data_IF_756049436761
#
_entry.id   IF_756049436761
#
_cell.length_a   1.000
_cell.length_b   1.000
_cell.length_c   1.000
_cell.angle_alpha   90.00
_cell.angle_beta   90.00
_cell.angle_gamma   90.00
#
_symmetry.space_group_name_H-M   'P 1'
#
loop_
_entity.id
_entity.type
_entity.pdbx_description
1 polymer ?
#
# COMPACT_ATOMS: atom_id res chain seq x y z
N UNK A 1 -30.05 -34.66 5.22
CA UNK A 1 -28.94 -35.21 5.53
C UNK A 1 -27.96 -33.24 5.19
N UNK A 2 -28.11 -32.82 6.23
CA UNK A 2 -27.53 -31.46 6.35
C UNK A 2 -26.42 -31.53 6.33
N UNK A 3 -25.28 -31.36 5.38
CA UNK A 3 -24.02 -31.00 6.28
C UNK A 3 -24.01 -29.79 6.92
N UNK A 4 -23.26 -30.27 8.17
CA UNK A 4 -22.81 -28.63 9.38
C UNK A 4 -21.97 -27.97 8.58
N UNK A 5 -21.82 -26.82 8.65
CA UNK A 5 -20.85 -25.97 8.30
C UNK A 5 -20.34 -26.02 9.70
N UNK A 6 -19.10 -26.38 9.54
CA UNK A 6 -17.88 -25.66 10.24
C UNK A 6 -17.72 -23.98 10.60
N UNK A 7 -18.11 -23.84 11.39
CA UNK A 7 -17.93 -22.05 11.97
C UNK A 7 -16.37 -21.80 11.99
N UNK A 8 -15.72 -21.23 11.87
CA UNK A 8 -14.60 -20.53 11.06
C UNK A 8 -14.38 -19.59 12.49
N UNK A 9 -13.59 -20.07 13.84
CA UNK A 9 -13.91 -19.08 14.66
C UNK A 9 -12.87 -17.90 14.26
N UNK A 10 -13.56 -17.23 13.97
CA UNK A 10 -13.62 -15.51 14.13
C UNK A 10 -12.61 -14.94 15.39
N UNK A 11 -10.99 -14.74 15.54
CA UNK A 11 -10.50 -13.72 16.39
C UNK A 11 -11.28 -13.22 16.99
N UNK A 12 -10.70 -13.11 18.01
CA UNK A 12 -11.79 -12.16 19.24
C UNK A 12 -11.74 -10.51 18.91
N UNK A 13 -12.78 -9.61 19.05
CA UNK A 13 -12.95 -8.42 18.69
C UNK A 13 -11.79 -7.37 19.35
N UNK A 14 -11.47 -6.85 17.96
CA UNK A 14 -10.46 -6.14 18.00
C UNK A 14 -10.43 -4.90 19.51
N UNK A 15 -9.18 -5.20 20.49
CA UNK A 15 -8.59 -4.55 21.22
C UNK A 15 -9.17 -3.33 21.11
N UNK A 16 -9.47 -2.64 22.45
CA UNK A 16 -9.73 -1.11 22.12
C UNK A 16 -7.89 -0.62 22.26
N UNK A 17 -7.94 0.42 21.40
CA UNK A 17 -6.73 1.16 21.40
C UNK A 17 -6.09 1.35 23.02
N UNK A 18 -4.73 0.68 23.25
CA UNK A 18 -4.15 0.95 23.99
C UNK A 18 -3.23 1.72 23.94
N UNK A 19 -3.25 2.58 24.64
CA UNK A 19 -1.84 3.85 24.64
C UNK A 19 -0.88 2.84 24.08
N UNK A 20 0.06 3.42 23.41
CA UNK A 20 1.64 2.68 22.81
C UNK A 20 1.70 2.81 24.21
N UNK A 21 2.53 1.05 24.47
CA UNK A 21 3.69 1.42 26.18
C UNK A 21 4.94 2.11 25.91
N UNK A 22 4.81 2.91 26.76
CA UNK A 22 5.54 4.00 27.05
C UNK A 22 7.14 3.55 26.67
N UNK A 23 7.62 2.29 26.82
CA UNK A 23 8.94 1.79 27.35
C UNK A 23 9.94 1.69 25.62
N UNK A 24 8.63 1.73 24.37
CA UNK A 24 9.55 1.33 23.13
C UNK A 24 9.98 3.02 22.79
N UNK A 25 11.50 2.74 22.86
CA UNK A 25 11.95 3.71 21.80
C UNK A 25 11.40 3.76 20.58
N UNK A 26 11.12 5.02 20.24
CA UNK A 26 10.46 5.34 18.65
C UNK A 26 11.28 5.00 17.57
N UNK A 27 11.44 4.54 16.77
CA UNK A 27 11.84 4.75 15.48
C UNK A 27 12.47 6.13 15.12
N UNK A 28 13.97 6.40 14.98
CA UNK A 28 14.22 7.89 14.36
C UNK A 28 12.87 8.53 13.49
N UNK A 29 13.14 9.65 14.10
CA UNK A 29 11.95 10.56 13.00
C UNK A 29 12.19 10.53 11.54
N UNK A 30 11.35 11.05 10.66
CA UNK A 30 11.41 11.22 9.51
C UNK A 30 12.74 12.42 9.54
N UNK A 31 14.06 12.14 8.69
CA UNK A 31 15.01 13.35 8.99
C UNK A 31 14.31 14.58 7.70
N UNK A 32 14.63 15.80 8.74
CA UNK A 32 14.22 16.84 8.07
C UNK A 32 15.13 17.88 7.14
N UNK A 33 15.84 16.45 6.29
CA UNK A 33 16.45 17.30 5.39
C UNK A 33 16.00 17.39 3.76
N UNK A 34 14.48 17.82 3.95
CA UNK A 34 13.51 18.05 2.75
C UNK A 34 12.22 18.78 3.05
N UNK A 35 11.43 19.44 2.26
CA UNK A 35 10.43 20.23 2.37
C UNK A 35 9.48 19.21 2.93
N UNK A 36 8.27 19.59 3.76
CA UNK A 36 6.98 18.71 3.94
C UNK A 36 6.27 18.86 2.17
N UNK A 37 5.47 18.10 1.94
CA UNK A 37 4.43 18.12 0.83
C UNK A 37 2.92 18.89 1.92
N UNK A 38 2.71 19.75 0.81
CA UNK A 38 1.20 20.68 1.16
C UNK A 38 0.59 20.63 0.08
N UNK A 39 -0.81 21.24 0.04
CA UNK A 39 -1.78 21.40 -1.14
C UNK A 39 -1.78 22.72 -1.73
N UNK A 40 -1.00 23.25 -0.70
CA UNK A 40 -1.00 24.93 -1.14
C UNK A 40 -0.63 25.66 -2.58
N UNK A 41 0.71 24.80 -3.29
CA UNK A 41 0.59 25.51 -4.85
C UNK A 41 0.18 24.36 -6.00
N UNK A 42 -0.76 25.49 -6.48
CA UNK A 42 -1.55 25.34 -7.83
C UNK A 42 -0.30 24.03 -8.72
N UNK A 43 1.03 24.23 -8.82
CA UNK A 43 1.98 23.45 -9.55
C UNK A 43 2.40 21.95 -8.77
N UNK A 44 1.99 22.00 -7.79
CA UNK A 44 2.06 20.62 -7.01
C UNK A 44 0.82 19.53 -7.40
N UNK A 45 1.08 18.33 -7.60
CA UNK A 45 0.06 16.87 -7.59
C UNK A 45 -1.22 17.34 -6.30
N UNK A 46 -0.35 17.37 -5.19
CA UNK A 46 -1.12 17.40 -4.02
C UNK A 46 -2.43 18.58 -3.91
N UNK A 47 -1.79 19.58 -4.75
CA UNK A 47 -3.02 21.08 -5.13
C UNK A 47 -4.23 20.48 -5.73
N UNK A 48 -3.83 19.38 -7.41
CA UNK A 48 -4.74 18.95 -7.60
C UNK A 48 -5.84 17.90 -6.86
N UNK A 49 -5.31 17.30 -5.90
CA UNK A 49 -6.10 16.18 -5.02
C UNK A 49 -6.87 17.19 -4.45
N UNK A 50 -7.54 18.37 -3.75
CA UNK A 50 -7.85 18.93 -3.40
C UNK A 50 -9.04 19.52 -4.02
N UNK A 51 -8.68 20.32 -5.00
CA UNK A 51 -9.44 20.83 -6.07
C UNK A 51 -10.14 20.54 -7.08
N UNK A 52 -9.42 18.99 -7.62
CA UNK A 52 -9.96 19.06 -8.62
C UNK A 52 -10.57 16.80 -8.53
N UNK A 53 -10.10 16.02 -7.78
CA UNK A 53 -10.64 14.60 -7.16
C UNK A 53 -11.33 14.77 -6.59
N UNK A 54 -11.49 15.58 -5.06
CA UNK A 54 -11.89 15.39 -4.47
C UNK A 54 -13.37 15.88 -4.65
N UNK A 55 -14.00 16.88 -5.12
CA UNK A 55 -15.35 17.09 -6.11
C UNK A 55 -15.52 15.93 -6.66
N UNK A 56 -14.86 15.49 -7.41
CA UNK A 56 -15.36 14.40 -8.16
C UNK A 56 -15.98 13.33 -7.66
N UNK A 57 -15.43 13.04 -6.44
CA UNK A 57 -15.49 11.84 -5.07
C UNK A 57 -16.41 12.13 -4.56
N UNK A 58 -16.91 13.30 -4.07
CA UNK A 58 -17.80 13.36 -3.15
C UNK A 58 -19.14 13.10 -4.48
N UNK A 59 -19.22 13.45 -5.62
CA UNK A 59 -20.24 13.18 -6.45
C UNK A 59 -19.96 11.49 -6.77
N UNK A 60 -19.28 10.84 -6.75
CA UNK A 60 -19.29 9.87 -6.88
C UNK A 60 -19.80 9.04 -5.47
N UNK A 61 -19.28 9.50 -4.14
CA UNK A 61 -20.32 8.85 -3.17
C UNK A 61 -21.47 8.82 -2.75
N UNK A 62 -21.73 10.59 -3.45
CA UNK A 62 -23.10 10.49 -3.36
C UNK A 62 -23.93 9.51 -4.08
N UNK A 63 -23.61 9.25 -5.37
CA UNK A 63 -23.97 8.57 -6.03
C UNK A 63 -24.12 7.15 -6.03
N UNK A 64 -23.21 6.63 -5.01
CA UNK A 64 -22.80 5.17 -4.49
C UNK A 64 -23.74 4.30 -3.68
N UNK A 65 -24.61 5.12 -3.22
CA UNK A 65 -25.33 4.22 -2.11
C UNK A 65 -27.02 4.90 -1.87
N UNK A 66 -27.81 4.63 -1.52
CA UNK A 66 -29.21 5.84 -1.56
C UNK A 66 -28.87 6.34 0.20
N UNK A 67 -28.29 7.05 0.43
CA UNK A 67 -28.16 8.46 1.19
C UNK A 67 -29.38 9.10 1.59
N UNK A 68 -29.79 9.30 3.02
CA UNK A 68 -30.64 9.95 3.16
C UNK A 68 -30.35 11.49 3.25
N UNK A 69 -31.16 12.39 3.89
CA UNK A 69 -30.63 13.86 3.48
C UNK A 69 -29.42 14.07 4.84
N UNK A 70 -29.83 13.46 5.84
CA UNK A 70 -28.73 13.77 6.82
C UNK A 70 -27.20 13.77 6.13
N UNK A 71 -27.16 12.77 5.57
CA UNK A 71 -25.73 12.30 4.78
C UNK A 71 -25.41 13.05 3.39
N UNK A 72 -26.56 13.67 2.74
CA UNK A 72 -25.98 14.13 2.13
C UNK A 72 -26.01 15.47 2.27
N UNK A 73 -26.29 16.10 3.21
CA UNK A 73 -25.75 17.51 3.95
C UNK A 73 -24.81 17.14 4.88
N UNK A 74 -24.37 16.52 5.24
CA UNK A 74 -23.19 16.12 5.87
C UNK A 74 -21.98 16.14 4.66
N UNK A 75 -22.05 14.95 3.34
CA UNK A 75 -21.53 15.62 2.48
C UNK A 75 -21.07 16.94 1.91
N UNK A 76 -22.24 17.44 1.51
CA UNK A 76 -22.12 18.54 0.71
C UNK A 76 -20.98 19.66 1.82
N UNK A 77 -21.54 19.94 3.17
CA UNK A 77 -20.98 20.79 4.27
C UNK A 77 -19.18 20.21 4.55
N UNK A 78 -19.05 18.92 3.79
CA UNK A 78 -17.84 18.54 4.00
C UNK A 78 -16.75 19.15 2.64
N UNK A 79 -17.84 19.11 1.35
CA UNK A 79 -17.11 19.71 0.50
C UNK A 79 -16.78 21.18 0.68
N UNK A 80 -17.52 21.84 1.14
CA UNK A 80 -17.46 23.07 1.02
C UNK A 80 -15.95 23.49 2.11
N UNK A 81 -16.09 22.59 3.22
CA UNK A 81 -15.13 22.74 3.87
C UNK A 81 -13.81 22.39 3.79
N UNK A 82 -13.65 21.73 2.73
CA UNK A 82 -12.35 21.30 2.07
C UNK A 82 -12.04 22.11 1.16
N UNK A 83 -12.70 23.25 0.39
CA UNK A 83 -12.43 23.61 -0.26
C UNK A 83 -12.58 25.05 -0.03
N UNK A 84 -12.79 25.35 0.57
CA UNK A 84 -12.72 26.93 1.15
C UNK A 84 -12.95 27.55 2.72
N UNK A 85 -13.05 26.32 3.73
CA UNK A 85 -13.48 26.05 4.51
C UNK A 85 -11.72 26.19 5.84
N UNK A 86 -12.32 26.73 6.84
CA UNK A 86 -10.87 26.43 7.86
C UNK A 86 -10.98 25.10 8.67
N UNK A 87 -9.90 24.09 9.08
CA UNK A 87 -9.95 22.74 9.55
C UNK A 87 -10.59 22.86 10.90
N UNK A 88 -11.36 22.22 10.88
CA UNK A 88 -12.17 21.52 11.97
C UNK A 88 -11.63 20.63 12.63
N UNK A 89 -11.71 20.39 14.32
CA UNK A 89 -11.42 19.31 15.13
C UNK A 89 -12.41 18.40 14.65
N UNK A 90 -12.54 17.12 15.20
CA UNK A 90 -13.48 16.31 15.23
C UNK A 90 -14.33 16.91 16.80
N UNK A 91 -16.00 16.60 16.51
CA UNK A 91 -16.28 16.81 18.05
C UNK A 91 -16.21 15.44 18.73
N UNK A 92 -16.27 15.21 19.95
CA UNK A 92 -16.26 13.95 20.89
C UNK A 92 -17.90 14.13 21.15
N UNK A 93 -18.79 14.91 20.93
CA UNK A 93 -19.86 14.25 21.09
C UNK A 93 -20.92 14.01 19.66
N UNK A 94 -20.16 14.07 18.62
CA UNK A 94 -20.87 13.38 17.47
C UNK A 94 -20.77 12.40 17.52
N UNK A 95 -22.37 11.44 17.43
CA UNK A 95 -22.20 9.53 17.76
C UNK A 95 -21.32 9.04 16.65
N UNK A 96 -20.78 9.74 15.70
CA UNK A 96 -19.72 8.80 14.40
C UNK A 96 -18.08 9.13 14.93
N UNK A 97 -18.15 10.43 16.18
CA UNK A 97 -16.80 9.87 16.82
C UNK A 97 -16.77 9.62 17.33
N UNK A 98 -17.91 9.65 18.56
CA UNK A 98 -17.53 8.38 19.73
C UNK A 98 -17.70 7.15 18.61
N UNK A 99 -18.40 6.77 18.51
CA UNK A 99 -18.44 4.77 17.95
C UNK A 99 -17.03 4.93 17.67
N UNK A 100 -16.39 5.95 16.69
CA UNK A 100 -15.28 5.26 15.70
C UNK A 100 -13.97 5.02 16.89
N UNK A 101 -13.85 5.90 18.11
CA UNK A 101 -12.70 5.86 19.28
C UNK A 101 -11.62 6.19 19.07
N UNK A 102 -11.89 6.90 17.76
CA UNK A 102 -9.73 7.38 17.01
C UNK A 102 -10.16 8.79 17.71
N UNK A 103 -10.96 9.20 18.54
CA UNK A 103 -11.00 10.59 18.62
C UNK A 103 -9.44 11.24 19.24
N UNK A 104 -9.07 10.65 20.57
CA UNK A 104 -7.51 11.14 20.73
C UNK A 104 -6.61 10.79 19.68
N UNK A 105 -6.48 9.98 19.26
CA UNK A 105 -4.93 10.02 18.24
C UNK A 105 -5.41 11.14 17.16
N UNK A 106 -6.47 11.50 16.35
CA UNK A 106 -7.10 12.66 15.96
C UNK A 106 -6.70 13.74 16.62
N UNK A 107 -6.85 14.02 17.42
CA UNK A 107 -6.50 15.27 18.44
C UNK A 107 -4.70 15.47 18.67
N UNK A 108 -4.24 14.24 18.97
CA UNK A 108 -3.29 14.37 19.24
C UNK A 108 -2.03 14.38 17.58
N UNK A 109 -2.41 13.74 16.74
CA UNK A 109 -1.93 13.66 15.23
C UNK A 109 -2.17 15.15 14.33
N UNK A 110 -3.05 15.87 14.92
CA UNK A 110 -4.08 17.13 14.09
C UNK A 110 -3.66 18.50 15.60
N UNK A 111 -3.05 18.18 16.65
CA UNK A 111 -3.31 19.46 17.51
C UNK A 111 -2.68 21.05 17.32
N UNK A 112 -1.44 20.47 16.43
CA UNK A 112 -0.65 21.73 16.34
C UNK A 112 -1.46 22.41 15.00
N UNK A 113 -2.44 21.48 14.65
CA UNK A 113 -3.54 22.07 13.17
C UNK A 113 -4.87 23.27 13.42
N UNK A 114 -5.21 22.24 14.10
CA UNK A 114 -6.27 23.02 15.20
C UNK A 114 -6.76 24.17 15.59
N UNK A 115 -7.36 24.98 15.53
CA UNK A 115 -7.51 26.35 16.19
C UNK A 115 -6.51 27.60 15.67
N UNK A 116 -5.67 27.40 14.95
CA UNK A 116 -4.98 28.06 14.25
C UNK A 116 -5.60 28.61 12.69
N UNK A 117 -7.03 29.08 12.34
CA UNK A 117 -7.50 29.45 11.31
C UNK A 117 -6.98 28.95 10.70
N UNK A 118 -6.01 27.75 9.87
CA UNK A 118 -5.32 26.78 8.85
C UNK A 118 -6.63 26.32 7.84
N UNK A 119 -6.29 26.15 6.37
CA UNK A 119 -7.11 25.33 5.83
C UNK A 119 -6.63 23.84 5.74
N UNK A 120 -7.18 23.09 4.97
CA UNK A 120 -6.59 21.81 4.34
C UNK A 120 -5.65 21.56 3.66
N UNK A 121 -5.04 22.96 2.74
CA UNK A 121 -3.83 22.61 1.72
C UNK A 121 -2.64 23.26 2.84
N UNK A 122 -2.65 24.17 4.12
CA UNK A 122 -2.12 24.62 4.56
C UNK A 122 -1.26 23.73 5.31
N UNK A 123 -1.90 22.13 5.55
CA UNK A 123 -1.29 21.23 6.57
C UNK A 123 -0.18 20.20 5.77
N UNK A 124 0.20 19.58 6.54
CA UNK A 124 1.28 18.34 5.66
C UNK A 124 0.11 17.51 4.33
N UNK A 125 -0.04 17.04 3.34
CA UNK A 125 -0.36 16.56 2.48
C UNK A 125 -1.03 15.39 3.32
N UNK A 126 -0.04 14.15 3.38
CA UNK A 126 -0.85 12.95 4.35
C UNK A 126 -1.38 13.18 5.13
N UNK A 127 -1.20 14.00 6.07
CA UNK A 127 -2.26 14.13 6.95
C UNK A 127 -3.79 14.93 6.91
N UNK A 128 -3.42 15.62 5.66
CA UNK A 128 -5.37 16.04 5.67
C UNK A 128 -5.80 15.52 4.51
N UNK A 129 -5.33 14.73 3.85
CA UNK A 129 -5.57 13.64 2.91
C UNK A 129 -6.27 12.36 4.03
N UNK A 130 -5.50 11.88 4.81
CA UNK A 130 -6.42 11.32 5.52
C UNK A 130 -7.33 11.18 6.47
N UNK A 131 -6.87 12.88 7.09
CA UNK A 131 -7.76 12.98 7.64
C UNK A 131 -9.69 13.26 7.01
N UNK A 132 -8.86 13.83 5.76
CA UNK A 132 -10.49 13.97 4.80
C UNK A 132 -11.29 12.68 4.81
N UNK A 133 -10.58 11.80 4.47
CA UNK A 133 -10.73 10.23 4.66
C UNK A 133 -11.60 10.06 5.83
N UNK A 134 -11.06 9.70 6.68
CA UNK A 134 -12.00 9.69 8.30
C UNK A 134 -13.36 10.98 8.21
N UNK A 135 -13.30 12.26 8.43
CA UNK A 135 -14.02 13.06 7.78
C UNK A 135 -15.59 12.60 6.80
N UNK A 136 -14.85 12.02 5.66
CA UNK A 136 -16.10 11.58 4.52
C UNK A 136 -16.69 10.45 5.39
N UNK A 137 -15.85 9.10 6.43
CA UNK A 137 -16.52 8.46 6.98
C UNK A 137 -17.51 8.75 7.66
N UNK A 138 -17.17 9.62 8.67
CA UNK A 138 -18.12 10.10 9.39
C UNK A 138 -19.50 10.82 8.76
N UNK A 139 -19.03 11.82 7.57
CA UNK A 139 -20.11 12.14 6.62
C UNK A 139 -21.28 11.27 6.31
N UNK A 140 -20.50 10.15 5.57
CA UNK A 140 -21.10 9.22 5.30
C UNK A 140 -22.20 8.10 6.40
N UNK A 141 -22.04 8.15 7.37
CA UNK A 141 -22.47 7.44 8.70
C UNK A 141 -21.67 5.60 8.75
N UNK A 142 -20.44 5.95 8.42
CA UNK A 142 -20.16 4.64 8.50
C UNK A 142 -19.41 4.02 9.88
N UNK A 143 -19.22 5.08 10.95
CA UNK A 143 -19.36 4.20 12.23
C UNK A 143 -20.52 3.98 13.25
N UNK A 144 -21.72 5.07 12.69
CA UNK A 144 -22.86 4.60 13.96
C UNK A 144 -24.29 4.97 13.01
N UNK A 145 -25.03 4.37 13.33
CA UNK A 145 -26.46 4.72 12.73
C UNK A 145 -26.87 3.49 11.25
N UNK A 146 -27.46 3.87 10.64
CA UNK A 146 -28.50 2.61 9.37
C UNK A 146 -27.07 2.46 8.53
N UNK A 147 -25.65 3.08 8.33
CA UNK A 147 -24.99 2.66 7.08
C UNK A 147 -23.45 2.52 8.18
N UNK A 148 -23.37 2.27 9.42
CA UNK A 148 -22.66 1.50 10.29
C UNK A 148 -22.13 0.16 9.33
N UNK A 149 -20.77 0.43 9.29
CA UNK A 149 -19.80 -0.38 8.72
C UNK A 149 -20.06 -0.48 7.01
N UNK A 150 -20.87 0.09 6.25
CA UNK A 150 -21.61 -0.09 5.01
C UNK A 150 -20.63 1.25 4.52
N UNK A 151 -19.20 0.45 3.52
CA UNK A 151 -18.51 0.81 2.97
C UNK A 151 -18.97 1.48 1.53
N UNK A 152 -17.99 3.15 2.21
CA UNK A 152 -19.11 4.26 0.93
C UNK A 152 -18.89 4.07 -0.62
N UNK A 153 -17.26 3.25 -0.61
CA UNK A 153 -16.69 2.87 -1.89
C UNK A 153 -16.70 1.29 -2.34
N UNK A 154 -17.50 0.82 -1.92
CA UNK A 154 -17.95 -1.04 -1.75
C UNK A 154 -18.64 -0.80 -3.26
N UNK A 155 -19.53 -0.26 -3.47
CA UNK A 155 -20.12 -0.78 -4.64
C UNK A 155 -19.05 -0.34 -5.70
N UNK A 156 -17.91 0.41 -6.07
CA UNK A 156 -16.80 0.77 -6.70
C UNK A 156 -15.88 -0.56 -6.66
N UNK A 157 -15.40 -0.78 -5.58
CA UNK A 157 -14.60 -2.04 -5.69
C UNK A 157 -15.20 -3.56 -6.14
N UNK A 158 -16.66 -3.69 -5.75
CA UNK A 158 -17.64 -4.17 -5.93
C UNK A 158 -17.02 -4.84 -7.68
N UNK A 159 -17.29 -3.45 -8.69
CA UNK A 159 -17.31 -3.40 -9.79
C UNK A 159 -16.10 -3.84 -10.48
N UNK A 160 -14.72 -3.17 -9.98
CA UNK A 160 -13.42 -3.71 -9.95
C UNK A 160 -13.10 -5.16 -10.64
N UNK A 161 -13.80 -5.91 -9.02
CA UNK A 161 -13.56 -7.05 -8.94
C UNK A 161 -14.66 -7.98 -9.98
N UNK A 162 -15.51 -7.21 -10.02
CA UNK A 162 -16.33 -8.25 -11.28
C UNK A 162 -16.25 -7.54 -12.58
N UNK A 163 -15.08 -6.75 -13.00
CA UNK A 163 -14.48 -6.36 -14.13
C UNK A 163 -14.01 -7.55 -15.33
N UNK A 164 -13.71 -6.79 -16.42
CA UNK A 164 -13.27 -7.99 -17.04
C UNK A 164 -11.60 -7.58 -17.02
N UNK A 165 -10.99 -6.50 -16.64
CA UNK A 165 -9.40 -6.92 -16.21
C UNK A 165 -9.14 -7.91 -15.53
N UNK A 166 -9.97 -7.94 -14.23
CA UNK A 166 -9.65 -9.64 -13.21
C UNK A 166 -9.20 -10.63 -14.43
N UNK A 167 -10.79 -10.71 -14.98
CA UNK A 167 -10.62 -11.82 -16.01
C UNK A 167 -9.30 -12.32 -16.62
N UNK A 168 -8.81 -11.30 -17.40
CA UNK A 168 -7.66 -10.78 -18.21
C UNK A 168 -6.37 -11.59 -17.47
N UNK A 169 -6.52 -11.00 -16.22
CA UNK A 169 -5.49 -11.23 -15.49
C UNK A 169 -5.18 -13.00 -15.00
N UNK A 170 -6.38 -13.29 -15.08
CA UNK A 170 -6.75 -15.04 -14.39
C UNK A 170 -6.41 -15.99 -15.93
N UNK A 171 -6.48 -15.31 -16.61
CA UNK A 171 -6.52 -15.94 -18.22
C UNK A 171 -5.23 -15.49 -18.44
N UNK A 172 -3.79 -14.83 -18.35
CA UNK A 172 -2.75 -14.44 -18.48
C UNK A 172 -2.02 -15.46 -17.44
N UNK A 173 -2.58 -15.52 -16.30
CA UNK A 173 -1.94 -16.23 -15.08
C UNK A 173 -1.64 -17.48 -15.08
N UNK A 174 -2.76 -17.88 -16.36
CA UNK A 174 -3.22 -19.53 -16.40
C UNK A 174 -2.25 -19.68 -17.73
N UNK A 175 -2.25 -18.85 -18.75
CA UNK A 175 -1.21 -19.21 -19.67
C UNK A 175 0.01 -19.23 -19.56
N UNK A 176 0.55 -18.08 -18.72
CA UNK A 176 1.49 -18.18 -18.54
C UNK A 176 1.95 -19.77 -17.06
N UNK A 177 1.63 -20.02 -16.59
CA UNK A 177 1.28 -20.91 -15.97
C UNK A 177 1.62 -22.86 -16.36
N UNK A 178 1.33 -22.31 -17.58
CA UNK A 178 0.79 -23.42 -18.49
C UNK A 178 2.16 -23.25 -20.04
N UNK A 179 2.52 -22.27 -20.00
CA UNK A 179 3.63 -22.31 -20.81
C UNK A 179 4.95 -22.68 -20.71
N UNK A 180 5.36 -23.93 -21.62
CA UNK A 180 6.70 -24.27 -21.65
C UNK A 180 7.81 -23.41 -22.24
N UNK A 181 7.53 -22.80 -22.78
CA UNK A 181 8.69 -21.31 -23.42
C UNK A 181 9.01 -20.50 -22.32
N UNK A 182 8.20 -20.37 -21.42
CA UNK A 182 8.91 -19.20 -19.76
C UNK A 182 9.75 -19.93 -19.18
N UNK A 183 11.32 -20.05 -18.93
CA UNK A 183 11.85 -20.09 -18.24
C UNK A 183 11.21 -20.18 -16.47
N UNK A 184 12.08 -20.85 -15.63
CA UNK A 184 11.46 -20.56 -14.27
C UNK A 184 11.78 -18.84 -13.63
N UNK A 185 12.94 -18.38 -13.68
CA UNK A 185 13.24 -17.25 -13.80
C UNK A 185 12.17 -15.75 -14.47
N UNK A 186 12.03 -16.12 -15.80
CA UNK A 186 10.60 -15.61 -16.48
C UNK A 186 9.32 -15.21 -16.02
N UNK A 187 9.15 -16.87 -15.29
CA UNK A 187 7.68 -16.52 -14.70
C UNK A 187 7.87 -16.23 -13.51
N UNK A 188 8.59 -15.80 -13.02
CA UNK A 188 8.92 -15.72 -11.31
C UNK A 188 9.33 -13.89 -11.59
N UNK A 189 9.63 -14.04 -12.77
CA UNK A 189 9.64 -11.54 -12.92
C UNK A 189 8.15 -11.29 -13.69
N UNK A 190 7.74 -12.38 -13.86
CA UNK A 190 5.87 -11.88 -14.75
C UNK A 190 5.30 -11.35 -13.62
N UNK A 191 5.46 -12.54 -12.64
CA UNK A 191 4.87 -12.70 -11.61
C UNK A 191 4.96 -11.32 -10.58
N UNK A 192 5.61 -10.65 -10.40
CA UNK A 192 6.59 -9.51 -9.48
C UNK A 192 6.20 -8.43 -10.21
N UNK A 193 6.34 -8.42 -11.87
CA UNK A 193 5.85 -7.54 -12.32
C UNK A 193 4.11 -7.47 -12.64
N UNK A 194 3.28 -8.51 -12.95
CA UNK A 194 1.49 -8.35 -12.46
C UNK A 194 1.29 -7.67 -11.37
N UNK A 195 1.82 -8.08 -9.66
CA UNK A 195 1.67 -7.55 -8.85
C UNK A 195 2.26 -6.03 -9.26
N UNK A 196 3.27 -5.29 -9.78
CA UNK A 196 3.69 -3.80 -9.50
C UNK A 196 2.27 -3.17 -10.51
N UNK A 197 2.39 -3.92 -11.68
CA UNK A 197 1.57 -3.07 -12.50
C UNK A 197 -0.53 -3.18 -12.13
N UNK A 198 -0.53 -4.27 -11.58
CA UNK A 198 -2.21 -4.67 -10.44
C UNK A 198 -2.87 -4.70 -12.78
N UNK A 199 -3.67 -3.80 -12.56
CA UNK A 199 -4.82 -4.25 -13.71
C UNK A 199 -4.29 -4.36 -15.38
N UNK A 200 -2.40 -3.94 -14.91
CA UNK A 200 -1.65 -3.76 -16.73
C UNK A 200 -0.89 -4.92 -17.29
N UNK A 201 -1.63 -6.69 -16.36
CA UNK A 201 -0.99 -7.67 -16.30
C UNK A 201 -0.04 -7.62 -18.30
N UNK A 202 -0.56 -7.55 -19.13
CA UNK A 202 -0.16 -7.82 -20.19
C UNK A 202 1.50 -6.70 -20.26
N UNK A 203 1.46 -5.59 -19.63
CA UNK A 203 3.11 -5.02 -19.11
C UNK A 203 4.01 -5.77 -18.95
N UNK A 204 3.71 -6.65 -17.74
CA UNK A 204 4.95 -8.02 -17.39
C UNK A 204 5.17 -9.09 -18.56
N UNK A 205 4.48 -9.24 -19.64
CA UNK A 205 4.55 -10.18 -20.12
C UNK A 205 5.37 -9.14 -21.61
N UNK A 206 4.76 -7.70 -21.87
CA UNK A 206 5.51 -6.71 -23.24
C UNK A 206 7.23 -6.50 -22.11
N UNK A 207 7.50 -6.47 -21.36
CA UNK A 207 8.87 -6.13 -20.10
C UNK A 207 9.65 -7.44 -20.79
N UNK A 208 9.14 -8.30 -20.37
CA UNK A 208 9.93 -10.21 -20.75
C UNK A 208 10.30 -10.04 -22.20
N UNK A 209 9.13 -9.63 -22.59
CA UNK A 209 9.32 -9.86 -24.45
C UNK A 209 10.29 -8.35 -24.90
N UNK A 210 11.18 -7.79 -24.53
CA UNK A 210 11.46 -6.50 -24.54
C UNK A 210 10.87 -4.92 -25.63
N UNK A 211 9.59 -5.51 -25.59
CA UNK A 211 8.36 -4.56 -26.17
C UNK A 211 8.51 -3.28 -25.56
N UNK A 212 8.57 -2.42 -26.17
CA UNK A 212 7.57 -0.96 -25.77
C UNK A 212 7.15 -0.71 -24.53
N UNK A 213 6.71 -0.70 -23.62
CA UNK A 213 5.50 -0.38 -23.04
C UNK A 213 4.96 1.12 -22.56
N UNK A 214 4.15 1.31 -22.40
CA UNK A 214 3.77 2.34 -22.51
C UNK A 214 3.30 3.12 -20.75
N UNK A 215 4.38 1.80 -20.62
CA UNK A 215 4.63 2.81 -18.54
C UNK A 215 6.14 2.52 -18.57
N UNK A 216 7.02 3.59 -18.20
CA UNK A 216 8.18 3.41 -18.00
C UNK A 216 8.78 2.92 -16.39
N UNK A 217 9.70 2.00 -16.02
CA UNK A 217 10.33 1.13 -15.05
C UNK A 217 11.32 2.03 -14.67
N UNK A 218 11.80 2.74 -13.96
CA UNK A 218 12.74 3.75 -13.55
C UNK A 218 14.00 3.29 -13.05
N UNK A 219 13.45 2.22 -11.73
CA UNK A 219 14.28 1.26 -11.04
C UNK A 219 14.08 -0.07 -11.52
N UNK A 220 14.54 -1.12 -11.25
CA UNK A 220 14.01 -2.52 -11.97
C UNK A 220 15.26 -3.53 -10.85
N UNK A 221 14.87 -3.77 -9.40
CA UNK A 221 15.56 -4.64 -8.40
C UNK A 221 14.89 -5.94 -8.64
N UNK A 222 14.15 -6.13 -9.74
CA UNK A 222 13.72 -7.38 -10.11
C UNK A 222 14.61 -8.86 -9.60
N UNK A 223 15.69 -8.62 -10.52
CA UNK A 223 17.16 -10.10 -10.24
C UNK A 223 17.24 -9.84 -8.49
N UNK A 224 17.82 -8.78 -7.99
CA UNK A 224 18.26 -8.68 -6.15
C UNK A 224 16.91 -9.09 -5.00
N UNK A 225 15.91 -9.32 -5.44
CA UNK A 225 14.29 -9.44 -5.18
C UNK A 225 14.49 -11.07 -5.16
N UNK A 226 14.44 -11.53 -6.33
CA UNK A 226 14.55 -13.03 -6.75
C UNK A 226 15.46 -13.86 -6.22
N UNK A 227 16.75 -12.96 -6.30
CA UNK A 227 18.20 -13.91 -5.61
C UNK A 227 18.38 -13.34 -4.08
N UNK A 228 17.46 -12.63 -3.51
CA UNK A 228 17.76 -12.84 -2.11
C UNK A 228 16.71 -13.75 -1.40
N UNK A 229 15.33 -14.28 -2.25
CA UNK A 229 14.71 -14.61 -1.66
C UNK A 229 15.35 -16.35 -1.95
N UNK A 230 16.27 -16.41 -2.94
CA UNK A 230 16.87 -17.68 -3.06
C UNK A 230 17.96 -18.04 -2.64
N UNK A 231 18.38 -17.43 -1.71
CA UNK A 231 19.56 -17.18 -0.89
C UNK A 231 19.41 -17.68 0.69
N UNK A 232 17.62 -17.81 0.86
CA UNK A 232 17.74 -17.38 2.32
C UNK A 232 16.59 -18.52 2.90
N UNK A 233 16.82 -19.33 3.87
CA UNK A 233 15.44 -20.21 4.36
C UNK A 233 14.28 -19.69 4.39
N UNK A 234 13.22 -20.54 3.81
CA UNK A 234 11.90 -19.88 3.71
C UNK A 234 11.38 -19.36 5.46
N UNK A 235 11.69 -18.45 5.74
CA UNK A 235 10.87 -17.55 6.31
C UNK A 235 8.87 -17.24 6.35
N UNK A 236 8.86 -16.04 6.72
CA UNK A 236 7.63 -15.27 6.54
C UNK A 236 7.85 -13.86 5.54
N UNK A 237 7.02 -14.50 4.78
CA UNK A 237 6.86 -12.89 3.74
C UNK A 237 5.79 -12.05 3.71
N UNK A 238 5.92 -10.58 4.07
CA UNK A 238 5.12 -9.59 4.82
C UNK A 238 4.54 -8.93 3.31
N UNK A 239 3.61 -8.22 3.06
CA UNK A 239 2.60 -7.61 2.25
C UNK A 239 1.97 -6.54 2.50
N UNK A 240 2.31 -5.72 2.77
CA UNK A 240 1.97 -4.07 2.93
C UNK A 240 0.84 -3.92 1.57
N UNK A 241 -0.39 -4.19 1.79
CA UNK A 241 -1.43 -4.29 0.38
C UNK A 241 -1.68 -2.76 0.33
N UNK A 242 -1.83 -2.60 -1.17
CA UNK A 242 -2.71 -1.05 -1.65
C UNK A 242 -3.94 -1.53 -1.58
N UNK A 243 -4.44 -1.21 -3.17
CA UNK A 243 -5.57 -1.47 -3.53
C UNK A 243 -6.20 -2.79 -3.21
N UNK A 244 -7.55 -2.95 -3.67
CA UNK A 244 -8.36 -3.85 -3.66
C UNK A 244 -8.55 -4.42 -5.36
N UNK A 245 -9.13 -5.40 -5.47
CA UNK A 245 -9.35 -5.90 -7.19
C UNK A 245 -8.48 -6.82 -7.53
N UNK A 246 -8.65 -5.39 -8.48
CA UNK A 246 -7.29 -5.76 -9.88
C UNK A 246 -6.23 -6.01 -9.24
N UNK A 247 -5.41 -5.17 -8.22
CA UNK A 247 -4.27 -4.94 -7.73
C UNK A 247 -4.08 -5.73 -6.44
N UNK A 248 -4.82 -6.25 -5.74
CA UNK A 248 -4.84 -7.47 -4.66
C UNK A 248 -4.71 -8.99 -5.55
N UNK A 249 -5.53 -8.62 -6.25
CA UNK A 249 -5.44 -10.32 -7.24
C UNK A 249 -4.14 -10.98 -7.42
N UNK A 250 -3.17 -10.30 -8.01
CA UNK A 250 -1.76 -10.80 -8.85
C UNK A 250 -1.09 -10.88 -7.39
N UNK A 251 -1.07 -9.53 -6.71
CA UNK A 251 -0.29 -9.85 -5.47
C UNK A 251 -0.18 -11.11 -4.79
N UNK A 252 -1.95 -11.62 -4.15
CA UNK A 252 -2.08 -13.01 -4.23
C UNK A 252 -1.23 -13.84 -4.95
N UNK A 253 -1.46 -13.72 -6.28
CA UNK A 253 -0.85 -15.00 -6.86
C UNK A 253 0.46 -15.17 -6.93
N UNK A 254 1.18 -14.00 -6.55
CA UNK A 254 2.28 -13.91 -5.82
C UNK A 254 3.04 -14.49 -4.87
N UNK A 255 1.99 -14.15 -3.76
CA UNK A 255 2.15 -14.90 -2.86
C UNK A 255 1.82 -16.85 -2.75
N UNK A 256 1.11 -16.99 -3.67
CA UNK A 256 0.55 -18.53 -3.96
C UNK A 256 2.36 -18.69 -4.51
N UNK A 257 2.54 -17.96 -5.63
CA UNK A 257 3.81 -18.68 -6.11
C UNK A 257 5.14 -19.48 -4.88
N UNK A 258 5.12 -17.83 -4.26
CA UNK A 258 5.69 -18.04 -3.08
C UNK A 258 5.63 -18.78 -1.95
N UNK A 259 4.70 -19.22 -1.82
CA UNK A 259 4.42 -20.05 -0.93
C UNK A 259 4.46 -21.95 -1.58
N UNK A 260 4.02 -22.29 -2.45
CA UNK A 260 4.12 -23.12 -3.70
C UNK A 260 5.59 -23.64 -3.95
N UNK A 261 6.14 -22.49 -4.24
CA UNK A 261 7.85 -22.87 -5.00
C UNK A 261 9.20 -22.82 -3.07
N UNK A 262 8.13 -22.69 -2.36
CA UNK A 262 9.06 -22.78 -0.91
C UNK A 262 10.12 -21.86 -0.99
N UNK A 263 9.88 -20.68 -1.81
CA UNK A 263 10.33 -19.35 -1.22
C UNK A 263 9.87 -18.72 0.26
N UNK A 264 8.72 -18.76 0.31
CA UNK A 264 8.60 -18.18 1.60
C UNK A 264 7.33 -19.85 2.58
N UNK A 265 7.86 -19.90 4.04
CA UNK A 265 6.77 -20.80 4.99
C UNK A 265 5.73 -20.18 4.88
N UNK A 266 5.45 -19.19 5.24
CA UNK A 266 4.30 -18.17 5.61
C UNK A 266 4.14 -16.80 5.02
N UNK A 267 2.75 -16.29 4.71
CA UNK A 267 2.64 -14.94 4.25
C UNK A 267 1.66 -14.31 5.46
N UNK A 268 2.11 -13.12 5.76
CA UNK A 268 1.40 -11.58 6.39
C UNK A 268 0.73 -10.58 5.28
N UNK A 269 -0.66 -10.70 5.10
CA UNK A 269 -0.84 -9.41 4.31
C UNK A 269 -1.63 -8.31 5.22
N UNK A 270 -0.78 -7.49 5.59
CA UNK A 270 -1.60 -6.17 6.09
C UNK A 270 -2.35 -5.23 5.27
N UNK A 271 -3.89 -4.92 6.06
CA UNK A 271 -4.87 -4.54 5.26
C UNK A 271 -5.45 -3.25 5.86
N UNK A 272 -5.78 -2.53 5.01
CA UNK A 272 -7.02 -1.38 5.97
C UNK A 272 -7.71 -2.04 7.28
N UNK A 273 -8.15 -1.48 8.42
CA UNK A 273 -9.10 -2.06 9.06
C UNK A 273 -10.42 -1.07 8.67
N UNK A 274 -10.43 0.16 8.20
CA UNK A 274 -11.79 0.71 7.46
C UNK A 274 -11.94 1.13 6.19
N UNK A 275 -12.76 1.60 5.30
CA UNK A 275 -12.18 1.80 4.02
C UNK A 275 -11.38 3.40 3.92
N UNK A 276 -10.63 3.63 3.37
CA UNK A 276 -9.30 4.85 3.36
C UNK A 276 -9.10 4.53 1.57
N UNK A 277 -8.89 5.75 1.02
CA UNK A 277 -8.25 6.22 -0.32
C UNK A 277 -9.12 5.70 -1.32
N UNK A 278 -10.51 5.57 -0.96
CA UNK A 278 -11.40 4.85 -2.09
C UNK A 278 -11.18 3.24 -2.17
N UNK A 279 -9.98 2.80 -2.58
CA UNK A 279 -9.75 1.50 -3.41
C UNK A 279 -9.18 1.01 -2.63
N UNK A 280 -8.42 1.00 -1.19
CA UNK A 280 -7.49 0.60 -0.67
C UNK A 280 -8.27 -0.40 0.06
N UNK A 281 -7.42 -1.93 -0.35
CA UNK A 281 -7.61 -3.32 0.56
C UNK A 281 -8.41 -3.17 2.04
N UNK A 282 -9.35 -4.12 2.11
CA UNK A 282 -9.76 -4.91 3.49
C UNK A 282 -9.99 -5.89 3.53
N UNK A 283 -9.73 -6.15 5.39
CA UNK A 283 -9.77 -8.20 4.74
C UNK A 283 -11.32 -8.42 4.26
N UNK A 284 -12.35 -7.63 4.26
CA UNK A 284 -13.50 -8.16 3.25
C UNK A 284 -13.20 -8.27 1.53
N UNK A 285 -12.27 -7.42 1.62
CA UNK A 285 -11.81 -7.42 -0.02
C UNK A 285 -11.03 -8.62 -0.39
N UNK A 286 -10.20 -8.48 0.85
CA UNK A 286 -9.41 -9.97 0.25
C UNK A 286 -10.11 -11.11 0.19
N UNK A 287 -11.12 -11.73 1.03
CA UNK A 287 -11.72 -12.59 1.14
C UNK A 287 -12.92 -12.71 -0.32
N UNK A 288 -13.12 -11.43 -0.66
CA UNK A 288 -14.11 -11.23 -1.99
C UNK A 288 -12.90 -11.51 -3.26
N UNK A 289 -11.78 -11.19 -3.46
CA UNK A 289 -10.68 -11.42 -4.16
C UNK A 289 -10.38 -13.30 -4.30
N UNK A 290 -10.21 -13.71 -2.82
CA UNK A 290 -9.99 -15.26 -2.55
C UNK A 290 -10.90 -16.30 -3.29
N UNK A 291 -12.45 -15.72 -3.29
CA UNK A 291 -13.59 -16.44 -3.42
C UNK A 291 -13.77 -16.38 -5.01
N UNK A 292 -13.69 -14.78 -5.52
CA UNK A 292 -13.37 -14.67 -6.63
C UNK A 292 -12.28 -15.29 -7.89
N UNK A 293 -11.25 -15.53 -7.20
CA UNK A 293 -10.19 -16.52 -7.58
C UNK A 293 -10.20 -17.78 -7.30
N UNK A 294 -10.72 -18.35 -6.56
CA UNK A 294 -11.39 -19.95 -6.53
C UNK A 294 -12.37 -20.54 -7.18
N UNK A 295 -12.98 -19.32 -7.62
CA UNK A 295 -14.02 -19.99 -8.75
C UNK A 295 -13.62 -19.28 -10.43
N UNK A 296 -12.51 -18.85 -10.21
CA UNK A 296 -11.59 -19.01 -11.58
C UNK A 296 -11.41 -20.25 -11.75
N UNK A 297 -11.20 -20.34 -13.70
CA UNK A 297 -10.77 -21.46 -14.43
C UNK A 297 -9.41 -21.86 -14.30
N UNK A 298 -9.39 -23.07 -14.63
CA UNK A 298 -7.54 -23.33 -14.69
C UNK A 298 -6.41 -22.93 -13.18
N UNK A 299 -5.45 -22.58 -13.81
CA UNK A 299 -4.66 -22.47 -12.78
C UNK A 299 -4.89 -21.46 -11.78
N UNK A 300 -5.23 -20.14 -12.01
CA UNK A 300 -5.81 -19.18 -11.31
C UNK A 300 -6.57 -19.85 -10.59
N UNK A 301 -7.99 -20.70 -10.59
CA UNK A 301 -8.93 -20.91 -9.58
C UNK A 301 -7.94 -21.75 -8.74
N UNK A 302 -6.85 -22.93 -9.22
CA UNK A 302 -6.10 -23.86 -8.81
C UNK A 302 -5.21 -23.01 -7.47
N UNK A 303 -4.68 -22.10 -7.32
CA UNK A 303 -4.05 -21.12 -6.91
C UNK A 303 -5.13 -20.82 -5.36
N UNK A 304 -6.38 -20.12 -6.14
CA UNK A 304 -7.47 -19.55 -5.15
C UNK A 304 -7.58 -20.85 -3.97
N UNK A 305 -7.83 -21.92 -5.04
CA UNK A 305 -7.73 -23.06 -3.55
C UNK A 305 -6.77 -23.06 -3.02
N UNK A 306 -5.66 -22.73 -3.35
CA UNK A 306 -4.81 -23.38 -2.44
C UNK A 306 -4.54 -22.25 -1.18
N UNK A 307 -4.65 -21.07 -1.64
CA UNK A 307 -4.68 -19.69 -0.84
C UNK A 307 -5.38 -19.92 0.44
N UNK A 308 -6.82 -20.50 -0.06
CA UNK A 308 -8.12 -21.04 0.74
C UNK A 308 -7.42 -22.04 1.91
N UNK A 309 -6.80 -22.73 1.55
CA UNK A 309 -5.91 -23.68 2.07
C UNK A 309 -4.81 -23.09 3.44
N UNK A 310 -4.21 -22.70 2.74
CA UNK A 310 -3.10 -21.76 3.25
C UNK A 310 -3.60 -20.74 4.68
N UNK A 311 -5.24 -20.27 4.66
CA UNK A 311 -5.31 -19.64 5.25
C UNK A 311 -6.24 -20.63 6.38
N UNK A 312 -6.58 -21.81 6.35
CA UNK A 312 -6.40 -22.55 6.86
C UNK A 312 -5.94 -23.42 7.80
N UNK A 313 -5.03 -23.37 7.20
CA UNK A 313 -3.74 -24.01 7.99
C UNK A 313 -3.00 -23.12 8.59
N UNK A 314 -3.02 -21.55 8.49
CA UNK A 314 -2.55 -20.54 9.12
C UNK A 314 -1.29 -19.61 8.64
N UNK A 315 -1.18 -20.41 7.44
CA UNK A 315 0.42 -20.23 6.77
C UNK A 315 0.13 -18.77 5.81
N UNK A 316 -1.30 -18.41 5.35
CA UNK A 316 -2.09 -17.14 4.81
C UNK A 316 -2.26 -16.50 6.13
N UNK A 317 -1.90 -14.99 6.41
CA UNK A 317 -2.62 -14.36 7.56
C UNK A 317 -3.22 -13.24 7.09
N UNK A 318 -4.07 -12.06 7.10
CA UNK A 318 -4.64 -11.51 6.75
C UNK A 318 -4.67 -10.46 8.60
N UNK A 319 -3.99 -9.26 8.50
CA UNK A 319 -3.78 -8.64 9.66
C UNK A 319 -3.82 -7.09 9.05
N UNK A 320 -5.27 -6.45 10.00
CA UNK A 320 -5.57 -5.00 9.53
C UNK A 320 -5.69 -4.27 10.62
N UNK A 321 -4.21 -3.55 11.02
CA UNK A 321 -4.26 -3.11 12.11
C UNK A 321 -4.01 -1.63 12.46
N UNK A 322 -5.02 -0.85 12.83
CA UNK A 322 -5.01 0.37 13.04
C UNK A 322 -4.16 1.48 12.37
N UNK A 323 -3.14 1.22 12.60
CA UNK A 323 -2.45 2.23 12.15
C UNK A 323 -2.10 2.18 10.50
N UNK A 324 -2.62 0.88 10.02
CA UNK A 324 -2.76 1.45 8.89
C UNK A 324 -3.46 2.40 8.00
N UNK A 325 -4.57 3.22 8.85
CA UNK A 325 -5.48 4.39 8.66
C UNK A 325 -4.72 5.45 9.25
N UNK A 326 -4.02 5.67 10.23
CA UNK A 326 -3.52 6.71 10.33
C UNK A 326 -2.17 7.76 9.58
N UNK A 327 -2.87 8.83 9.65
CA UNK A 327 -1.57 9.93 9.10
C UNK A 327 -0.40 9.94 9.46
N UNK A 328 0.04 9.30 9.35
CA UNK A 328 1.73 8.80 9.78
C UNK A 328 2.58 7.62 8.98
N UNK A 329 3.94 8.53 8.68
CA UNK A 329 4.73 7.49 8.24
C UNK A 329 5.12 6.17 8.63
N UNK A 330 6.10 5.24 8.14
CA UNK A 330 6.35 4.03 9.10
C UNK A 330 7.03 4.18 9.62
N UNK A 331 8.19 5.34 10.20
CA UNK A 331 8.93 5.55 11.20
C UNK A 331 8.20 5.67 12.36
N UNK A 332 6.37 5.70 12.74
CA UNK A 332 5.56 5.89 13.51
C UNK A 332 5.32 4.14 14.24
N UNK A 333 5.88 3.16 12.86
CA UNK A 333 4.57 1.95 12.94
C UNK A 333 5.49 1.44 14.49
N UNK A 334 3.79 1.13 15.04
CA UNK A 334 3.53 -0.18 16.29
C UNK A 334 4.78 -1.22 16.35
N UNK A 335 5.62 -1.41 17.41
CA UNK A 335 6.28 -2.27 18.02
C UNK A 335 6.09 -3.78 16.87
N UNK A 336 5.00 -4.64 17.16
CA UNK A 336 4.37 -5.45 16.68
C UNK A 336 4.83 -5.51 15.44
N UNK A 337 4.38 -4.46 14.59
CA UNK A 337 4.49 -4.32 12.94
C UNK A 337 6.00 -4.65 12.74
N UNK A 338 7.23 -3.27 13.37
CA UNK A 338 8.64 -3.42 13.34
C UNK A 338 9.24 -4.84 13.72
N UNK A 339 8.87 -5.49 14.56
CA UNK A 339 9.45 -7.11 14.80
C UNK A 339 9.11 -8.09 13.84
N UNK A 340 7.42 -7.94 13.26
CA UNK A 340 7.44 -8.68 12.05
C UNK A 340 8.09 -8.37 10.90
N UNK A 341 8.43 -7.12 10.62
CA UNK A 341 8.91 -6.83 9.77
C UNK A 341 10.80 -7.15 9.84
N UNK A 342 11.14 -7.03 10.90
CA UNK A 342 12.18 -7.79 11.24
C UNK A 342 12.29 -9.56 11.36
N UNK A 343 11.76 -9.88 11.67
CA UNK A 343 11.32 -11.65 11.38
C UNK A 343 11.54 -11.91 9.95
N UNK A 344 10.53 -11.26 9.63
CA UNK A 344 10.60 -11.36 7.50
C UNK A 344 11.36 -11.83 7.21
N UNK A 345 11.68 -12.84 6.40
CA UNK A 345 12.56 -12.40 4.47
C UNK A 345 12.30 -11.88 3.76
N UNK A 346 11.52 -11.17 3.57
CA UNK A 346 10.81 -10.19 2.90
C UNK A 346 9.72 -9.06 3.49
N UNK A 347 9.91 -7.71 3.19
CA UNK A 347 8.64 -7.17 3.55
C UNK A 347 8.48 -6.45 2.26
N UNK A 348 7.16 -6.54 1.20
CA UNK A 348 6.87 -6.33 -0.10
C UNK A 348 5.89 -5.07 0.35
N UNK A 349 5.81 -3.67 -0.01
CA UNK A 349 4.95 -2.52 0.00
C UNK A 349 4.61 -2.28 -1.30
N UNK A 350 3.12 -2.10 -1.12
CA UNK A 350 2.77 -1.93 -2.39
C UNK A 350 1.82 -0.19 -2.61
N UNK A 351 2.10 -0.02 -3.67
CA UNK A 351 1.47 1.45 -4.13
C UNK A 351 1.87 2.76 -3.49
N UNK A 352 1.50 3.95 -4.07
CA UNK A 352 2.03 5.18 -3.87
C UNK A 352 2.01 5.90 -2.24
N UNK A 353 0.55 5.39 -2.05
CA UNK A 353 0.19 5.78 -0.44
C UNK A 353 1.49 4.76 0.26
N UNK A 354 1.58 3.96 0.33
CA UNK A 354 2.21 3.27 1.51
C UNK A 354 3.58 3.38 0.87
N UNK A 355 4.41 3.63 -0.19
CA UNK A 355 5.34 4.22 -0.50
C UNK A 355 6.02 5.54 -0.29
N UNK A 356 5.37 6.40 -0.20
CA UNK A 356 5.12 7.63 0.47
C UNK A 356 5.03 7.73 2.21
N UNK A 357 4.71 6.92 2.26
CA UNK A 357 4.82 6.67 4.16
C UNK A 357 5.97 5.87 4.70
N UNK A 358 6.58 4.84 3.70
CA UNK A 358 7.92 4.42 3.70
C UNK A 358 8.95 5.45 3.55
N UNK A 359 9.07 6.06 3.02
CA UNK A 359 10.11 7.20 3.06
C UNK A 359 10.13 8.22 3.29
N UNK A 360 8.41 9.09 3.97
CA UNK A 360 8.93 10.12 4.66
C UNK A 360 7.92 11.29 4.43
N UNK A 361 7.04 10.95 3.31
CA UNK A 361 6.13 11.44 2.42
C UNK A 361 6.79 13.55 2.77
N UNK A 362 7.97 13.03 1.72
CA UNK A 362 8.72 15.25 1.71
C UNK A 362 8.99 15.17 0.22
N UNK A 363 9.54 15.98 0.08
CA UNK A 363 10.23 16.72 -1.24
C UNK A 363 11.57 16.57 -1.35
N UNK A 364 11.62 15.42 -1.58
CA UNK A 364 13.39 14.53 -1.25
C UNK A 364 13.79 14.98 -2.92
N UNK A 365 15.11 15.10 -3.14
CA UNK A 365 15.72 15.29 -4.29
C UNK A 365 15.50 13.91 -5.12
N UNK A 366 15.48 13.47 -5.78
CA UNK A 366 15.13 12.15 -6.43
C UNK A 366 15.88 11.31 -6.47
N UNK A 367 17.78 12.09 -6.32
CA UNK A 367 18.89 11.40 -6.21
C UNK A 367 18.68 10.43 -4.72
N UNK A 368 18.27 11.01 -3.68
CA UNK A 368 18.11 10.74 -2.43
C UNK A 368 18.38 9.19 -2.61
N UNK A 369 19.58 8.09 -1.53
CA UNK A 369 19.18 6.78 -1.52
C UNK A 369 17.77 6.34 -0.68
N UNK A 370 17.34 4.88 -1.44
CA UNK A 370 15.93 4.45 -0.85
C UNK A 370 16.41 3.68 -0.22
N UNK A 371 17.90 3.01 0.06
CA UNK A 371 18.11 2.18 1.09
C UNK A 371 18.54 3.08 2.46
N UNK A 372 19.59 4.29 2.36
CA UNK A 372 18.99 5.51 3.73
C UNK A 372 18.11 5.81 4.00
N UNK A 373 16.68 6.03 3.24
CA UNK A 373 15.85 6.44 3.59
C UNK A 373 14.37 5.07 4.28
N UNK A 374 15.03 4.11 4.09
CA UNK A 374 14.88 2.60 4.38
C UNK A 374 15.31 1.91 5.24
N UNK A 375 16.81 2.73 5.85
CA UNK A 375 17.59 1.96 7.05
C UNK A 375 16.45 2.06 8.36
N UNK A 376 15.62 2.74 8.98
CA UNK A 376 15.03 2.05 9.96
C UNK A 376 14.45 1.31 10.47
N UNK A 377 14.32 0.28 9.40
CA UNK A 377 13.26 -0.79 9.29
C UNK A 377 14.37 -2.03 9.86
N UNK A 378 13.47 -2.59 10.46
CA UNK A 378 14.66 -3.73 10.27
C UNK A 378 15.50 -4.91 9.92
N UNK A 379 14.49 -5.18 8.68
CA UNK A 379 14.52 -6.11 7.62
C UNK A 379 14.46 -6.01 6.21
N UNK A 380 14.67 -6.40 5.24
CA UNK A 380 14.65 -6.01 3.84
C UNK A 380 13.06 -5.95 3.67
N UNK A 381 13.29 -5.03 2.47
CA UNK A 381 12.08 -4.07 1.57
C UNK A 381 12.12 -4.04 0.29
N UNK A 382 10.99 -4.37 0.05
CA UNK A 382 10.63 -4.15 -1.57
C UNK A 382 9.49 -3.40 -1.57
N UNK A 383 9.97 -2.24 -2.17
CA UNK A 383 8.78 -1.35 -3.20
C UNK A 383 8.12 -1.85 -4.16
N UNK A 384 7.00 -1.93 -4.28
CA UNK A 384 6.13 -2.45 -5.46
C UNK A 384 5.22 -0.77 -6.04
N UNK A 385 5.61 0.39 -7.40
CA UNK A 385 4.81 1.47 -7.16
C UNK A 385 4.97 1.70 -8.23
N UNK A 386 3.72 2.38 -9.00
CA UNK A 386 3.22 3.25 -9.93
C UNK A 386 3.65 4.81 -9.31
N UNK A 387 4.10 5.57 -10.09
CA UNK A 387 4.20 7.23 -9.42
C UNK A 387 3.26 7.64 -9.68
N UNK A 388 2.39 8.03 -8.47
CA UNK A 388 1.43 9.24 -8.81
C UNK A 388 1.27 10.33 -7.53
N UNK A 389 2.06 10.37 -7.33
CA UNK A 389 2.68 11.95 -6.25
C UNK A 389 4.15 12.25 -6.53
N UNK A 390 4.20 13.11 -5.85
CA UNK A 390 5.49 14.20 -6.08
C UNK A 390 6.70 13.16 -5.48
N UNK A 391 6.31 12.37 -4.31
CA UNK A 391 7.90 11.92 -3.91
C UNK A 391 8.55 11.05 -4.79
N UNK A 392 9.37 11.01 -5.15
CA UNK A 392 10.58 10.09 -6.05
C UNK A 392 11.76 10.00 -5.41
N UNK A 393 12.55 8.75 -5.06
CA UNK A 393 13.98 8.74 -4.54
C UNK A 393 14.49 7.51 -5.17
N UNK A 394 15.86 7.20 -4.44
CA UNK A 394 16.51 6.55 -5.59
C UNK A 394 16.99 6.37 -7.07
N UNK A 395 16.81 7.68 -7.57
CA UNK A 395 16.76 7.69 -9.48
C UNK A 395 18.38 8.03 -8.96
N UNK A 396 19.00 7.70 -10.41
CA UNK A 396 20.47 8.14 -10.65
C UNK A 396 19.98 9.48 -11.54
N UNK A 397 21.03 10.20 -11.41
CA UNK A 397 21.20 12.18 -11.57
C UNK A 397 21.00 12.31 -13.30
N UNK A 398 21.30 11.41 -13.93
CA UNK A 398 21.42 11.28 -15.71
C UNK A 398 19.90 10.99 -16.19
N UNK A 399 19.21 10.00 -15.25
CA UNK A 399 17.74 9.45 -15.53
C UNK A 399 16.84 10.84 -14.80
N UNK A 400 16.81 11.48 -13.98
CA UNK A 400 16.23 12.61 -13.21
C UNK A 400 16.42 13.79 -14.08
N UNK A 401 17.71 14.19 -14.58
CA UNK A 401 17.34 15.26 -15.10
C UNK A 401 17.19 14.90 -17.20
N UNK A 402 17.00 13.71 -17.51
CA UNK A 402 16.20 12.97 -18.77
C UNK A 402 14.74 13.29 -18.58
N UNK A 403 14.24 12.95 -17.25
CA UNK A 403 12.52 12.85 -17.03
C UNK A 403 12.40 14.81 -16.93
N UNK A 404 13.04 15.33 -15.87
CA UNK A 404 12.90 17.06 -15.86
C UNK A 404 12.81 17.61 -17.07
N UNK A 405 13.67 17.00 -18.16
CA UNK A 405 13.77 17.57 -19.93
C UNK A 405 12.50 17.00 -20.65
N UNK A 406 12.08 15.99 -20.08
CA UNK A 406 10.71 15.26 -21.13
C UNK A 406 9.36 15.53 -20.60
N UNK A 407 9.21 15.62 -19.29
CA UNK A 407 8.09 15.95 -18.20
C UNK A 407 8.06 16.90 -16.93
N UNK A 408 7.53 17.82 -17.01
CA UNK A 408 7.52 18.41 -15.24
C UNK A 408 6.76 17.58 -14.48
N UNK A 409 5.75 16.55 -14.95
CA UNK A 409 4.70 15.74 -14.16
C UNK A 409 4.97 14.53 -13.71
N UNK A 410 6.59 14.39 -14.74
CA UNK A 410 6.72 13.37 -14.76
C UNK A 410 6.33 11.74 -13.64
N UNK A 411 6.76 12.39 -12.11
CA UNK A 411 6.40 11.94 -10.72
C UNK A 411 5.00 11.87 -10.49
N UNK A 412 4.10 12.08 -11.07
CA UNK A 412 2.09 11.77 -10.95
C UNK A 412 1.83 11.22 -11.78
N UNK A 413 2.40 11.14 -13.19
CA UNK A 413 1.86 11.26 -14.53
C UNK A 413 0.75 9.71 -14.62
N UNK A 414 1.37 8.63 -13.61
CA UNK A 414 1.24 7.45 -13.62
C UNK A 414 1.94 6.58 -15.00
N UNK A 415 2.89 7.18 -15.36
CA UNK A 415 3.19 6.30 -16.75
C UNK A 415 4.61 5.98 -16.43
N UNK A 416 4.87 5.92 -15.03
CA UNK A 416 5.94 5.35 -14.54
C UNK A 416 5.80 4.85 -13.31
N UNK A 417 6.68 3.84 -13.23
CA UNK A 417 7.14 3.23 -11.91
C UNK A 417 8.24 3.09 -11.26
N UNK A 418 8.63 2.02 -10.60
CA UNK A 418 9.74 1.95 -9.56
C UNK A 418 9.79 0.48 -9.02
N UNK A 419 10.39 -0.64 -9.28
CA UNK A 419 10.59 -1.57 -8.45
C UNK A 419 11.80 -1.65 -7.57
N UNK A 420 12.07 -1.23 -6.47
CA UNK A 420 13.13 -0.99 -4.94
C UNK A 420 13.17 -1.64 -4.33
N UNK A 421 14.19 -2.18 -4.13
CA UNK A 421 15.15 -3.28 -2.75
C UNK A 421 16.23 -2.83 -1.97
N UNK A 422 15.25 -2.70 -0.61
CA UNK A 422 16.34 -2.51 0.84
C UNK A 422 16.92 -3.80 1.28
N UNK A 423 17.98 -4.57 1.04
CA UNK A 423 18.17 -5.94 2.14
C UNK A 423 19.88 -6.02 2.21
N UNK A 424 20.32 -6.46 3.26
CA UNK A 424 21.42 -6.44 3.61
C UNK A 424 22.07 -7.36 2.17
N UNK A 425 23.20 -6.48 2.19
CA UNK A 425 23.83 -6.98 0.68
C UNK A 425 24.40 -8.25 1.06
N UNK A 426 24.13 -9.32 0.24
CA UNK A 426 24.64 -10.83 0.61
C UNK A 426 26.26 -10.85 -0.59
N UNK A 427 27.50 -10.51 -0.16
CA UNK A 427 28.72 -10.56 -0.97
C UNK A 427 29.36 -10.09 0.18
N UNK A 428 30.73 -11.03 0.01
CA UNK A 428 32.15 -10.81 0.19
C UNK A 428 32.40 -9.59 0.23
N UNK A 429 32.33 -8.12 1.20
CA UNK A 429 33.30 -7.68 1.32
C UNK A 429 34.75 -7.58 1.09
N UNK A 430 35.39 -7.54 -0.42
CA UNK A 430 37.01 -8.01 -0.46
C UNK A 430 37.73 -6.91 0.30
N UNK A 431 37.54 -6.67 1.80
CA UNK A 431 38.70 -5.44 2.35
C UNK A 431 39.87 -5.74 1.74
N UNK A 432 40.95 -4.80 1.17
CA UNK A 432 41.92 -4.66 0.90
C UNK A 432 42.44 -5.45 1.91
N UNK A 433 43.37 -6.42 1.21
CA UNK A 433 44.77 -7.43 1.73
C UNK A 433 46.00 -6.51 1.70
N UNK A 434 46.34 -6.25 3.54
CA UNK A 434 46.85 -5.66 4.24
C UNK A 434 48.10 -6.55 4.66
N UNK A 435 49.04 -7.45 3.59
CA UNK A 435 49.63 -8.02 3.45
C UNK A 435 50.47 -6.85 3.63
N UNK A 436 51.13 -7.42 5.18
CA UNK A 436 52.53 -6.47 5.85
C UNK A 436 53.47 -7.25 5.57
N UNK A 437 54.56 -7.00 4.83
CA UNK A 437 55.86 -7.26 4.33
C UNK A 437 56.67 -6.93 5.14
N UNK A 438 56.45 -7.98 6.37
CA UNK A 438 57.82 -7.72 7.33
C UNK A 438 59.14 -8.74 6.64
N UNK A 439 60.12 -8.24 5.76
CA UNK A 439 61.30 -8.66 5.54
C UNK A 439 62.65 -8.17 6.45
N UNK A 440 62.63 -8.97 7.18
CA UNK A 440 63.98 -8.81 7.55
C UNK A 440 65.59 -8.13 7.12
N UNK A 441 66.01 -6.76 7.49
CA UNK A 441 67.21 -6.58 7.62
C UNK A 441 67.82 -5.38 8.45
#
# INVERSE_FOLDING_TARGET
MIAAASVVRMSPAAEPLRRPDVSDEPAPPVPDAAAVITAADPAEFAYTVFHDRHPRLFAQVRDALPYGPAQLDALRRLEEETLSGVLEPLDPRDPQVAAAGDYAGWTEWGGAYFGNELRWTDVPFLWSESYFYRRLLSATGYFAGPWCGVDPFGPMKAASLAGSPVDREFANYSAASASDELSPSERDSLLLYSALFGNQADLGFQLIAGAPVGLQLLVDDNAEIWAHLDDREPGTVNLIADNAAEELLPDLLLLDHLLTTGRAANATVYLKPRPYYVSDAMTQDAASALRRLADAPDAAGEAGRRLWRYCSEGRLVFSAPDFFCAPLSFHSLPRRIVDSIGAATLTLVKGDLNYRRLVGDRLWPPTTSFAELTAYLPGPVAALRTCKSDVAVGLAKEKVAALDAESSDWRYSGKHAVLQFSGPVSGPVSGPDHSSDHANH
#
